data_IF_475739069427
#
_entry.id   IF_475739069427
#
_cell.length_a   1.000
_cell.length_b   1.000
_cell.length_c   1.000
_cell.angle_alpha   90.00
_cell.angle_beta   90.00
_cell.angle_gamma   90.00
#
_symmetry.space_group_name_H-M   'P 1'
#
loop_
_entity.id
_entity.type
_entity.pdbx_description
1 polymer ?
#
# COMPACT_ATOMS: atom_id res chain seq x y z
N UNK A 1 -17.72 -4.97 10.12
CA UNK A 1 -17.23 -5.79 9.72
C UNK A 1 -15.79 -5.65 10.08
N UNK A 2 -14.87 -6.17 10.21
CA UNK A 2 -13.53 -6.67 10.53
C UNK A 2 -12.53 -6.26 9.43
N UNK A 3 -11.82 -5.33 9.74
CA UNK A 3 -10.60 -5.05 9.06
C UNK A 3 -9.50 -6.24 8.70
N UNK A 4 -8.90 -6.00 7.20
CA UNK A 4 -8.23 -7.02 6.89
C UNK A 4 -6.84 -6.61 7.55
N UNK A 5 -6.59 -7.89 7.86
CA UNK A 5 -4.85 -7.69 8.78
C UNK A 5 -3.65 -7.98 7.52
N UNK A 6 -2.85 -6.96 7.65
CA UNK A 6 -1.73 -6.43 6.61
C UNK A 6 -0.64 -7.38 7.14
N UNK A 7 -0.02 -8.01 6.41
CA UNK A 7 1.17 -8.46 6.63
C UNK A 7 3.07 -8.12 5.64
N UNK A 8 3.82 -8.10 5.95
CA UNK A 8 5.26 -7.89 5.05
C UNK A 8 5.69 -9.28 4.98
N UNK A 9 6.19 -9.76 3.75
CA UNK A 9 7.20 -10.57 3.81
C UNK A 9 8.52 -10.07 4.22
N UNK A 10 9.09 -10.92 5.04
CA UNK A 10 10.75 -10.84 5.31
C UNK A 10 11.48 -11.34 4.03
N UNK A 11 11.50 -11.67 2.97
CA UNK A 11 12.20 -11.87 1.77
C UNK A 11 12.31 -10.60 1.49
N UNK A 12 11.70 -9.35 1.29
CA UNK A 12 11.61 -8.16 0.91
C UNK A 12 12.58 -6.97 1.87
N UNK A 13 12.84 -8.16 2.92
CA UNK A 13 13.87 -7.08 4.29
C UNK A 13 15.20 -8.10 3.76
N UNK A 14 15.74 -8.49 3.59
CA UNK A 14 16.82 -9.11 3.22
C UNK A 14 17.81 -9.10 3.77
N UNK A 15 18.32 -7.69 3.45
CA UNK A 15 19.72 -6.73 4.43
C UNK A 15 19.43 -6.48 5.80
N UNK A 16 18.23 -7.09 6.46
CA UNK A 16 18.14 -6.35 8.00
C UNK A 16 18.57 -7.90 8.31
N UNK A 17 18.73 -7.42 9.63
CA UNK A 17 18.62 -8.50 11.59
C UNK A 17 17.09 -8.62 11.00
N UNK A 18 16.55 -10.02 11.68
CA UNK A 18 15.10 -10.33 12.19
C UNK A 18 14.92 -9.17 12.94
N UNK A 19 15.29 -8.77 13.94
CA UNK A 19 14.65 -7.83 14.83
C UNK A 19 14.62 -6.40 14.22
N UNK A 20 15.10 -5.71 13.34
CA UNK A 20 15.09 -4.63 12.57
C UNK A 20 14.03 -5.10 11.78
N UNK A 21 14.15 -5.91 10.71
CA UNK A 21 12.89 -6.29 10.07
C UNK A 21 11.61 -6.17 10.89
N UNK A 22 11.51 -6.93 11.46
CA UNK A 22 10.33 -6.80 12.51
C UNK A 22 9.68 -5.61 13.39
N UNK A 23 10.76 -4.37 13.54
CA UNK A 23 10.62 -3.10 14.08
C UNK A 23 9.81 -2.67 12.51
N UNK A 24 10.97 -2.60 12.00
CA UNK A 24 9.92 -1.62 10.74
C UNK A 24 8.52 -1.83 10.29
N UNK A 25 8.67 -3.34 10.19
CA UNK A 25 6.94 -3.95 9.75
C UNK A 25 6.03 -3.33 10.80
N UNK A 26 6.35 -3.11 11.66
CA UNK A 26 5.30 -2.94 13.05
C UNK A 26 5.45 -1.50 12.64
N UNK A 27 6.45 -0.66 13.11
CA UNK A 27 6.35 0.52 13.36
C UNK A 27 5.84 1.25 11.72
N UNK A 28 5.68 0.43 10.68
CA UNK A 28 4.70 1.49 9.54
C UNK A 28 3.30 0.91 9.93
N UNK A 29 2.89 0.15 11.01
CA UNK A 29 1.27 -0.23 11.41
C UNK A 29 1.06 -1.38 10.71
N UNK A 30 1.90 -2.14 10.06
CA UNK A 30 1.20 -3.58 9.34
C UNK A 30 1.15 -4.47 11.30
N UNK A 31 0.46 -5.76 11.10
CA UNK A 31 -0.40 -6.41 11.79
C UNK A 31 0.17 -8.16 11.69
N UNK A 32 0.91 -8.16 11.00
CA UNK A 32 1.64 -9.34 10.95
C UNK A 32 3.32 -8.88 9.92
N UNK A 33 3.87 -10.79 10.04
CA UNK A 33 4.81 -10.94 9.72
C UNK A 33 4.71 -12.47 8.72
N UNK A 34 5.25 -12.71 6.95
CA UNK A 34 5.31 -13.40 6.41
C UNK A 34 7.07 -13.58 6.69
N UNK A 35 7.12 -14.65 7.47
CA UNK A 35 8.50 -14.79 8.15
C UNK A 35 9.36 -15.98 7.13
N UNK A 36 9.96 -15.52 6.26
CA UNK A 36 10.66 -17.08 5.41
C UNK A 36 11.83 -17.48 6.21
N UNK A 37 11.89 -18.68 6.23
CA UNK A 37 12.50 -19.34 6.69
C UNK A 37 13.76 -18.90 5.77
N UNK A 38 15.02 -18.67 5.87
CA UNK A 38 16.03 -18.72 5.58
C UNK A 38 17.70 -18.50 6.07
N UNK A 39 19.17 -18.41 5.80
CA UNK A 39 19.93 -17.88 6.51
C UNK A 39 20.39 -16.85 7.10
N UNK A 40 19.44 -15.75 6.73
CA UNK A 40 19.58 -14.40 7.46
C UNK A 40 18.51 -14.00 8.12
N UNK A 41 17.74 -14.22 8.29
CA UNK A 41 16.38 -13.99 9.26
C UNK A 41 16.28 -15.45 10.63
N UNK A 42 15.73 -16.50 10.00
CA UNK A 42 15.76 -17.83 10.57
C UNK A 42 16.13 -19.10 10.22
N UNK A 43 17.19 -19.05 10.56
CA UNK A 43 18.11 -20.70 9.93
C UNK A 43 17.13 -21.50 10.66
N UNK A 44 16.68 -22.66 9.79
CA UNK A 44 16.05 -23.86 10.78
C UNK A 44 17.07 -24.31 11.64
N UNK A 45 18.58 -24.88 10.70
CA UNK A 45 19.60 -25.20 11.11
C UNK A 45 20.90 -24.75 12.09
N UNK A 46 20.30 -23.59 12.62
CA UNK A 46 20.87 -23.25 13.41
C UNK A 46 21.03 -23.78 15.20
N UNK A 47 22.37 -23.79 15.49
CA UNK A 47 22.21 -23.99 16.63
C UNK A 47 21.27 -23.23 17.98
N UNK A 48 21.45 -24.06 18.87
CA UNK A 48 20.29 -22.88 19.75
C UNK A 48 18.95 -22.56 19.19
N UNK A 49 18.19 -23.36 18.30
CA UNK A 49 17.08 -23.00 17.88
C UNK A 49 15.68 -22.94 18.59
N UNK A 50 16.12 -23.69 19.92
CA UNK A 50 14.43 -23.42 20.43
C UNK A 50 14.41 -21.94 21.47
N UNK A 51 15.67 -21.75 21.90
CA UNK A 51 16.04 -20.34 22.39
C UNK A 51 15.84 -19.00 21.85
N UNK A 52 16.05 -19.25 20.14
CA UNK A 52 16.02 -18.39 19.21
C UNK A 52 14.80 -18.18 18.88
N UNK A 53 14.08 -19.39 18.80
CA UNK A 53 12.25 -19.35 18.16
C UNK A 53 11.47 -18.32 19.90
N UNK A 54 11.94 -19.18 20.84
CA UNK A 54 11.07 -18.34 22.43
C UNK A 54 11.54 -16.85 22.33
N UNK A 55 13.17 -16.23 21.93
CA UNK A 55 12.90 -15.05 21.30
C UNK A 55 12.79 -14.30 20.41
N UNK A 56 12.03 -15.18 19.53
CA UNK A 56 11.16 -14.72 18.28
C UNK A 56 10.03 -14.48 18.92
N UNK A 57 9.51 -15.35 19.34
CA UNK A 57 7.88 -15.22 19.67
C UNK A 57 7.92 -13.71 20.82
N UNK A 58 8.74 -14.34 21.79
CA UNK A 58 8.43 -12.61 22.25
C UNK A 58 8.31 -11.86 22.15
N UNK A 59 9.41 -11.56 20.67
CA UNK A 59 9.44 -10.46 19.67
C UNK A 59 7.58 -10.03 19.33
N UNK A 60 7.49 -11.13 18.37
CA UNK A 60 6.62 -11.05 17.71
C UNK A 60 5.49 -10.58 18.31
N UNK A 61 4.99 -11.12 19.27
CA UNK A 61 3.81 -10.76 20.56
C UNK A 61 3.81 -9.35 21.21
N UNK A 62 5.65 -8.82 21.58
CA UNK A 62 5.47 -7.61 22.02
C UNK A 62 5.57 -6.25 20.93
N UNK A 63 5.43 -6.66 19.80
CA UNK A 63 4.90 -5.87 18.54
C UNK A 63 3.97 -6.08 17.81
N UNK A 64 3.14 -6.86 18.74
CA UNK A 64 0.99 -7.04 18.09
C UNK A 64 1.45 -7.68 16.68
N UNK A 65 1.95 -8.72 16.37
CA UNK A 65 2.55 -9.11 14.80
C UNK A 65 1.89 -10.92 14.75
N UNK A 66 0.98 -11.07 14.34
CA UNK A 66 0.35 -12.10 13.64
C UNK A 66 1.88 -12.91 12.64
N UNK A 67 2.17 -14.30 12.85
CA UNK A 67 2.46 -14.76 11.87
C UNK A 67 2.45 -15.70 11.41
N UNK A 68 3.00 -16.14 9.86
CA UNK A 68 2.98 -16.84 8.57
C UNK A 68 4.19 -17.67 8.84
N UNK A 69 4.57 -18.99 8.39
CA UNK A 69 6.40 -19.16 8.07
C UNK A 69 5.92 -19.88 7.15
N UNK A 70 6.58 -19.09 6.01
CA UNK A 70 6.93 -19.33 4.75
C UNK A 70 8.68 -20.14 4.53
N UNK A 71 8.29 -21.37 3.42
CA UNK A 71 9.45 -22.02 3.02
C UNK A 71 10.13 -21.76 1.47
N UNK A 72 9.90 -20.49 1.00
CA UNK A 72 10.73 -20.03 -0.23
C UNK A 72 12.03 -19.32 0.38
N UNK A 73 12.95 -19.65 1.37
CA UNK A 73 14.64 -19.31 1.24
C UNK A 73 14.92 -20.25 0.32
N UNK A 74 15.48 -19.25 -0.70
CA UNK A 74 16.21 -19.30 -2.10
C UNK A 74 17.31 -20.64 -1.89
N UNK A 75 18.37 -20.45 -0.80
CA UNK A 75 19.77 -21.38 -0.79
C UNK A 75 19.90 -21.77 0.78
N UNK A 76 18.69 -22.33 1.61
CA UNK A 76 18.49 -23.18 2.51
C UNK A 76 19.57 -24.19 2.25
N UNK A 77 18.16 -24.99 1.53
CA UNK A 77 19.15 -26.67 1.49
C UNK A 77 20.00 -26.89 0.62
N UNK A 78 20.49 -25.83 -0.48
CA UNK A 78 21.87 -25.59 -1.21
C UNK A 78 22.31 -24.62 -1.64
N UNK A 79 23.29 -24.35 -1.34
CA UNK A 79 23.82 -23.40 -1.59
C UNK A 79 24.00 -22.72 -2.74
N UNK A 80 23.79 -23.77 -4.03
CA UNK A 80 24.05 -23.29 -5.34
C UNK A 80 22.58 -23.22 -6.34
N UNK A 81 22.07 -24.28 -6.08
CA UNK A 81 20.69 -24.37 -6.15
C UNK A 81 19.19 -24.07 -5.53
N UNK A 82 18.87 -22.63 -6.57
CA UNK A 82 17.78 -21.87 -5.69
C UNK A 82 16.42 -22.70 -5.48
N UNK A 83 16.12 -22.77 -4.12
CA UNK A 83 15.09 -23.71 -3.90
C UNK A 83 14.93 -25.28 -3.87
N UNK A 84 16.42 -25.62 -4.67
CA UNK A 84 16.41 -26.89 -4.51
C UNK A 84 16.90 -27.83 -3.22
N UNK A 85 16.56 -29.02 -2.64
CA UNK A 85 15.94 -29.89 -3.55
C UNK A 85 14.13 -29.61 -3.42
N UNK A 86 13.43 -30.19 -4.25
CA UNK A 86 11.87 -30.04 -4.02
C UNK A 86 11.50 -30.92 -4.02
N UNK A 87 10.08 -31.86 -3.76
CA UNK A 87 9.56 -32.67 -3.31
C UNK A 87 9.18 -33.52 -4.83
N UNK A 88 9.72 -33.12 -5.93
CA UNK A 88 9.64 -33.31 -6.83
C UNK A 88 11.16 -33.74 -7.65
N UNK A 89 12.28 -33.62 -6.50
CA UNK A 89 14.01 -34.06 -6.90
C UNK A 89 13.60 -35.46 -7.12
N UNK A 90 14.40 -36.04 -8.19
CA UNK A 90 15.09 -37.01 -9.21
C UNK A 90 15.62 -38.22 -8.05
N UNK A 91 16.19 -37.69 -7.21
CA UNK A 91 17.28 -38.43 -6.29
C UNK A 91 16.19 -38.79 -5.03
N UNK A 92 16.54 -39.57 -4.36
CA UNK A 92 15.27 -40.16 -3.29
C UNK A 92 15.59 -39.00 -1.71
N UNK A 93 17.23 -39.11 -2.03
CA UNK A 93 18.16 -38.31 -0.89
C UNK A 93 17.28 -36.91 -0.53
N UNK A 94 17.25 -36.30 -1.77
CA UNK A 94 17.22 -34.80 -2.42
C UNK A 94 15.61 -34.66 -1.22
N UNK A 95 14.85 -35.59 -2.27
CA UNK A 95 13.16 -35.30 -1.66
C UNK A 95 12.93 -35.62 -0.02
N UNK A 96 13.87 -36.60 0.65
CA UNK A 96 13.92 -36.76 2.03
C UNK A 96 14.46 -35.80 2.41
N UNK A 97 15.58 -34.70 1.70
CA UNK A 97 15.96 -33.29 2.68
C UNK A 97 14.89 -32.69 2.74
N UNK A 98 14.59 -32.21 1.83
CA UNK A 98 12.80 -31.47 1.07
C UNK A 98 12.07 -31.81 2.28
N UNK A 99 11.59 -32.95 2.25
CA UNK A 99 10.43 -33.44 3.51
C UNK A 99 10.75 -33.15 4.90
N UNK A 100 12.17 -33.24 5.18
CA UNK A 100 12.76 -33.09 6.76
C UNK A 100 12.82 -31.60 6.81
N UNK A 101 12.75 -30.37 6.21
CA UNK A 101 12.79 -28.86 6.31
C UNK A 101 11.44 -28.88 6.66
N UNK A 102 10.55 -29.14 5.57
CA UNK A 102 8.93 -29.10 5.84
C UNK A 102 8.49 -29.33 6.63
N UNK A 103 8.35 -30.63 7.64
CA UNK A 103 8.38 -31.05 8.95
C UNK A 103 9.09 -30.27 9.81
N UNK A 104 9.91 -29.94 9.89
CA UNK A 104 11.04 -28.86 10.61
C UNK A 104 10.18 -27.64 10.91
N UNK A 105 9.85 -26.92 9.03
CA UNK A 105 9.10 -25.50 9.12
C UNK A 105 7.25 -25.57 9.68
N UNK A 106 6.58 -27.13 9.55
CA UNK A 106 5.68 -27.12 10.97
C UNK A 106 6.05 -27.27 12.49
N UNK A 107 7.24 -27.78 12.73
CA UNK A 107 7.46 -27.23 14.35
C UNK A 107 7.94 -26.09 14.52
N UNK A 108 8.72 -25.55 13.59
CA UNK A 108 8.76 -24.04 13.93
C UNK A 108 7.33 -22.82 13.69
N UNK A 109 6.69 -23.40 13.04
CA UNK A 109 5.28 -23.00 12.99
C UNK A 109 4.62 -23.00 14.40
N UNK A 110 4.77 -24.31 15.08
CA UNK A 110 3.91 -24.57 16.17
C UNK A 110 4.89 -23.87 17.51
N UNK A 111 5.81 -23.86 17.39
CA UNK A 111 6.68 -23.13 18.45
C UNK A 111 6.48 -21.40 18.28
N UNK A 112 6.06 -21.18 17.03
CA UNK A 112 5.90 -19.49 17.01
C UNK A 112 4.72 -19.00 17.26
N UNK A 113 3.34 -20.24 17.24
CA UNK A 113 1.94 -19.97 16.75
C UNK A 113 1.21 -19.37 15.63
N UNK A 114 2.38 -19.82 14.31
CA UNK A 114 1.99 -19.53 13.41
C UNK A 114 0.74 -19.81 12.58
N UNK A 115 0.05 -19.07 11.80
CA UNK A 115 -0.76 -18.97 11.85
C UNK A 115 -0.98 -19.90 9.95
N UNK A 116 -0.56 -20.12 9.88
CA UNK A 116 -0.02 -20.99 8.97
C UNK A 116 1.08 -21.51 8.23
N UNK A 117 1.78 -22.68 7.54
CA UNK A 117 2.83 -22.57 7.21
C UNK A 117 3.02 -22.73 5.24
N UNK A 118 3.69 -21.66 5.07
CA UNK A 118 3.52 -21.62 3.42
C UNK A 118 4.50 -22.47 2.45
N UNK A 119 3.94 -23.19 1.50
CA UNK A 119 5.26 -24.19 0.49
C UNK A 119 4.31 -24.42 -0.84
N UNK A 120 5.23 -24.89 -1.52
CA UNK A 120 4.78 -24.94 -2.84
C UNK A 120 5.51 -26.16 -3.84
N UNK A 121 5.07 -26.85 -4.48
CA UNK A 121 5.36 -28.17 -5.32
C UNK A 121 6.79 -28.44 -6.01
N UNK A 122 7.42 -27.26 -6.51
CA UNK A 122 8.63 -27.16 -7.53
C UNK A 122 8.29 -27.56 -8.96
N UNK A 123 9.28 -27.10 -10.21
CA UNK A 123 9.66 -27.67 -10.97
C UNK A 123 10.11 -28.55 -11.37
N UNK A 124 9.43 -29.67 -12.04
CA UNK A 124 9.86 -30.97 -12.93
C UNK A 124 11.29 -31.34 -13.50
N UNK A 125 12.16 -32.01 -13.06
CA UNK A 125 13.23 -31.96 -13.79
C UNK A 125 13.16 -32.07 -15.32
N UNK A 126 13.79 -31.98 -16.14
CA UNK A 126 13.74 -32.04 -17.52
C UNK A 126 13.65 -33.55 -17.66
N UNK A 127 12.54 -33.91 -18.47
CA UNK A 127 12.53 -35.21 -18.63
C UNK A 127 11.78 -36.36 -17.70
N UNK A 128 11.44 -35.61 -16.45
CA UNK A 128 10.42 -36.52 -15.71
C UNK A 128 9.60 -36.30 -16.25
N UNK A 129 8.94 -37.36 -16.21
CA UNK A 129 7.40 -37.95 -16.59
C UNK A 129 6.79 -37.18 -15.20
N UNK A 130 5.16 -36.17 -15.61
CA UNK A 130 4.31 -35.74 -15.22
C UNK A 130 3.60 -36.32 -14.14
N UNK A 131 3.28 -37.49 -13.93
CA UNK A 131 2.73 -38.54 -13.29
C UNK A 131 3.47 -38.87 -12.09
N UNK A 132 4.38 -39.24 -12.77
CA UNK A 132 5.97 -39.33 -12.04
C UNK A 132 6.43 -38.45 -10.77
N UNK A 133 6.18 -36.87 -11.26
CA UNK A 133 6.56 -36.08 -10.54
C UNK A 133 5.13 -35.62 -9.68
N UNK A 134 3.81 -35.63 -10.17
CA UNK A 134 2.62 -35.95 -8.97
C UNK A 134 2.81 -36.60 -7.83
N UNK A 135 3.13 -38.27 -8.44
CA UNK A 135 3.33 -38.95 -7.58
C UNK A 135 4.28 -39.02 -6.28
N UNK A 136 5.60 -38.08 -6.58
CA UNK A 136 6.33 -38.20 -5.96
C UNK A 136 5.94 -36.43 -4.65
N UNK A 137 5.03 -35.92 -5.07
CA UNK A 137 4.41 -34.82 -4.76
C UNK A 137 3.62 -35.04 -3.94
N UNK A 138 2.51 -35.88 -4.40
CA UNK A 138 1.53 -36.90 -3.31
C UNK A 138 1.98 -37.03 -2.01
N UNK A 139 3.15 -38.03 -1.84
CA UNK A 139 3.44 -38.90 -1.26
C UNK A 139 4.21 -37.82 -0.50
N UNK A 140 5.03 -36.95 -0.75
CA UNK A 140 5.23 -36.03 -0.16
C UNK A 140 4.34 -35.40 0.77
N UNK A 141 3.30 -34.36 0.35
CA UNK A 141 2.55 -33.53 0.99
C UNK A 141 1.43 -34.71 2.04
N UNK A 142 1.34 -35.99 1.99
CA UNK A 142 0.53 -36.64 2.32
C UNK A 142 1.72 -36.84 3.83
N UNK A 143 3.36 -36.81 3.64
CA UNK A 143 3.76 -36.71 5.29
C UNK A 143 3.71 -35.82 5.74
N UNK A 144 3.79 -34.51 5.10
CA UNK A 144 3.82 -33.47 5.67
C UNK A 144 2.02 -33.12 6.73
N UNK A 145 1.47 -33.09 5.96
CA UNK A 145 -0.38 -33.07 6.09
C UNK A 145 -0.52 -34.15 7.54
N UNK A 146 0.34 -35.47 7.87
CA UNK A 146 -0.06 -35.93 8.93
C UNK A 146 1.04 -35.17 10.22
N UNK A 147 2.32 -35.18 9.47
CA UNK A 147 2.98 -34.33 10.75
C UNK A 147 2.23 -32.79 11.14
N UNK A 148 1.66 -32.07 10.17
CA UNK A 148 0.72 -30.84 10.61
C UNK A 148 -0.02 -31.07 11.23
N UNK A 149 -0.95 -32.04 11.12
CA UNK A 149 -2.10 -32.71 12.03
C UNK A 149 -1.71 -33.25 13.64
N UNK A 150 -0.81 -33.27 13.50
CA UNK A 150 -0.30 -33.85 15.14
C UNK A 150 -0.12 -32.86 15.87
N UNK A 151 0.65 -31.87 15.57
CA UNK A 151 0.69 -30.42 16.33
C UNK A 151 -0.23 -29.44 15.92
N UNK A 152 -1.60 -29.23 15.31
CA UNK A 152 -2.63 -28.59 14.75
C UNK A 152 -2.42 -26.97 14.00
N UNK A 153 -1.02 -27.28 13.13
CA UNK A 153 -0.40 -26.20 12.27
C UNK A 153 -1.58 -26.61 11.05
N UNK A 154 -2.02 -25.79 10.29
CA UNK A 154 -2.05 -25.30 9.04
C UNK A 154 -1.31 -25.34 8.21
N UNK A 155 -1.92 -25.70 6.99
CA UNK A 155 -0.80 -25.87 6.06
C UNK A 155 -1.06 -25.20 4.96
N UNK A 156 -0.59 -24.03 4.10
CA UNK A 156 -1.23 -23.34 3.11
C UNK A 156 -0.39 -23.64 1.63
N UNK A 157 -0.59 -24.49 0.78
CA UNK A 157 0.02 -25.14 -0.63
C UNK A 157 -0.28 -23.55 -0.95
N UNK A 158 0.81 -23.45 -1.87
CA UNK A 158 0.83 -22.31 -3.03
C UNK A 158 0.83 -22.92 -4.87
N UNK A 159 0.13 -22.87 -5.27
CA UNK A 159 0.25 -22.75 -6.60
C UNK A 159 0.85 -21.77 -7.24
N UNK A 160 2.37 -22.15 -7.71
CA UNK A 160 3.01 -21.08 -8.71
C UNK A 160 3.41 -21.30 -10.23
N UNK A 161 3.31 -19.77 -10.78
CA UNK A 161 3.57 -19.93 -12.22
C UNK A 161 4.95 -20.92 -12.84
N UNK A 162 4.36 -21.65 -13.35
CA UNK A 162 5.87 -22.81 -14.41
C UNK A 162 6.01 -23.67 -13.07
N UNK A 163 5.58 -24.29 -11.96
CA UNK A 163 5.44 -25.18 -10.73
C UNK A 163 4.26 -26.46 -11.68
N UNK A 164 4.66 -27.48 -11.30
CA UNK A 164 3.88 -29.11 -11.26
C UNK A 164 2.91 -28.85 -11.00
N UNK A 165 2.66 -27.51 -9.72
CA UNK A 165 0.83 -27.45 -9.44
C UNK A 165 1.04 -25.75 -9.71
N UNK A 166 0.38 -25.88 -10.97
CA UNK A 166 0.33 -23.81 -11.04
C UNK A 166 -0.87 -22.93 -10.95
N UNK A 167 -2.04 -23.84 -10.84
CA UNK A 167 -3.40 -22.98 -10.80
C UNK A 167 -4.22 -23.69 -9.27
N UNK A 168 -5.71 -23.04 -9.61
CA UNK A 168 -6.27 -23.81 -8.32
C UNK A 168 -7.12 -25.02 -8.64
N UNK A 169 -6.95 -25.52 -10.17
CA UNK A 169 -7.58 -26.89 -10.91
C UNK A 169 -6.37 -27.80 -10.01
N UNK A 170 -5.04 -27.38 -10.08
CA UNK A 170 -3.88 -28.50 -9.85
C UNK A 170 -4.32 -28.40 -8.32
N UNK A 171 -4.28 -27.44 -7.52
CA UNK A 171 -4.52 -27.73 -6.33
C UNK A 171 -5.54 -28.60 -5.64
N UNK A 172 -7.06 -28.39 -6.21
CA UNK A 172 -7.93 -28.63 -6.21
C UNK A 172 -7.68 -30.45 -5.83
N UNK A 173 -7.01 -31.17 -7.62
CA UNK A 173 -6.46 -32.02 -7.91
C UNK A 173 -5.68 -33.00 -6.64
N UNK A 174 -4.85 -31.98 -6.16
CA UNK A 174 -3.55 -32.51 -5.52
C UNK A 174 -4.36 -32.94 -3.83
N UNK A 175 -5.22 -31.79 -3.52
CA UNK A 175 -6.27 -31.77 -2.26
C UNK A 175 -6.84 -33.00 -2.10
N UNK A 176 -7.58 -33.39 -3.09
CA UNK A 176 -8.42 -34.45 -4.15
C UNK A 176 -7.75 -35.83 -3.59
N UNK A 177 -6.66 -35.97 -4.13
CA UNK A 177 -5.72 -36.95 -4.31
C UNK A 177 -5.22 -37.59 -2.81
N UNK A 178 -4.65 -36.27 -1.96
CA UNK A 178 -4.49 -36.19 -0.34
C UNK A 178 -5.82 -36.60 0.46
N UNK A 179 -6.70 -37.09 0.07
CA UNK A 179 -8.69 -37.36 0.84
C UNK A 179 -9.02 -36.05 1.66
N UNK A 180 -8.62 -35.05 0.85
CA UNK A 180 -9.69 -34.01 1.38
C UNK A 180 -9.47 -33.28 3.00
N UNK A 181 -8.37 -33.55 3.39
CA UNK A 181 -7.68 -33.05 4.72
C UNK A 181 -7.62 -31.66 4.96
N UNK A 182 -8.64 -31.46 6.32
CA UNK A 182 -8.43 -30.45 7.09
C UNK A 182 -7.68 -28.76 6.84
N UNK A 183 -6.69 -29.62 7.42
CA UNK A 183 -5.04 -29.55 7.58
C UNK A 183 -4.27 -28.54 6.47
N UNK A 184 -4.76 -29.44 5.23
CA UNK A 184 -4.17 -28.68 4.08
C UNK A 184 -4.91 -27.68 3.39
N UNK A 185 -4.60 -26.76 3.23
CA UNK A 185 -5.33 -25.30 2.45
C UNK A 185 -4.49 -24.74 1.69
N UNK A 186 -4.83 -23.67 1.32
CA UNK A 186 -4.74 -22.91 0.43
C UNK A 186 -4.01 -21.81 0.74
N UNK A 187 -2.64 -21.27 0.22
CA UNK A 187 -2.01 -20.36 0.27
C UNK A 187 -2.17 -19.80 -0.88
N UNK A 188 -3.29 -18.22 -1.16
CA UNK A 188 -3.74 -17.79 -2.32
C UNK A 188 -2.40 -16.51 -2.51
N UNK A 189 -1.91 -16.71 -3.74
CA UNK A 189 -1.15 -15.17 -4.35
C UNK A 189 -1.76 -15.00 -5.25
N UNK A 190 -2.78 -13.40 -5.07
CA UNK A 190 -3.01 -12.44 -6.04
C UNK A 190 -2.49 -12.73 -6.83
N UNK A 191 -1.24 -12.58 -6.97
CA UNK A 191 -0.44 -11.80 -8.21
C UNK A 191 -0.16 -13.12 -9.29
N UNK A 192 -0.41 -14.36 -8.42
CA UNK A 192 -0.30 -15.39 -9.22
C UNK A 192 -2.03 -16.07 -10.39
N UNK A 193 -2.59 -15.46 -9.45
CA UNK A 193 -4.35 -15.38 -9.69
C UNK A 193 -4.20 -14.32 -11.30
N UNK A 194 -3.56 -13.26 -10.92
CA UNK A 194 -3.38 -12.60 -12.20
C UNK A 194 -2.30 -13.04 -13.49
N UNK A 195 -1.39 -13.75 -13.32
CA UNK A 195 -0.31 -14.14 -14.01
C UNK A 195 -0.85 -15.46 -15.01
N UNK A 196 -1.90 -16.29 -14.11
CA UNK A 196 -2.21 -17.63 -14.67
C UNK A 196 -3.85 -17.96 -14.91
N UNK A 197 -4.73 -17.50 -13.85
CA UNK A 197 -6.08 -17.79 -13.87
C UNK A 197 -6.59 -17.33 -14.92
N UNK A 198 -7.98 -17.58 -15.29
CA UNK A 198 -9.18 -17.69 -16.45
C UNK A 198 -9.58 -16.49 -15.71
N UNK A 199 -9.82 -16.42 -14.69
CA UNK A 199 -10.75 -15.65 -13.91
C UNK A 199 -10.20 -14.51 -13.23
N UNK A 200 -10.49 -13.40 -13.18
CA UNK A 200 -10.08 -12.13 -12.21
C UNK A 200 -9.81 -12.75 -10.83
N UNK A 201 -8.41 -11.86 -10.47
CA UNK A 201 -8.29 -11.99 -8.70
C UNK A 201 -9.09 -12.38 -7.98
N UNK A 202 -10.39 -11.40 -7.57
CA UNK A 202 -11.57 -10.83 -6.88
C UNK A 202 -12.20 -12.55 -7.25
N UNK A 203 -12.55 -13.03 -8.41
CA UNK A 203 -13.26 -14.59 -8.20
C UNK A 203 -12.28 -15.59 -7.92
N UNK A 204 -11.46 -15.15 -8.05
CA UNK A 204 -9.99 -16.55 -7.75
C UNK A 204 -10.15 -17.00 -6.02
N UNK A 205 -10.15 -15.39 -5.82
CA UNK A 205 -10.40 -15.30 -3.50
C UNK A 205 -11.59 -16.07 -3.18
N UNK A 206 -12.83 -16.03 -4.21
CA UNK A 206 -14.22 -16.31 -3.59
C UNK A 206 -14.19 -18.06 -4.03
N UNK A 207 -13.71 -18.80 -5.15
CA UNK A 207 -13.37 -20.08 -5.16
C UNK A 207 -12.42 -20.47 -4.01
N UNK A 208 -11.62 -19.67 -3.82
CA UNK A 208 -10.57 -20.31 -3.06
C UNK A 208 -11.22 -20.16 -1.38
N UNK A 209 -11.96 -19.62 -1.22
CA UNK A 209 -12.46 -19.22 0.09
C UNK A 209 -12.52 -20.63 1.15
N UNK A 210 -12.82 -22.19 0.58
CA UNK A 210 -13.62 -22.54 1.55
C UNK A 210 -12.22 -23.16 2.22
N UNK A 211 -10.42 -23.19 2.04
CA UNK A 211 -9.63 -23.66 1.54
C UNK A 211 -8.43 -22.72 1.97
N UNK A 212 -9.13 -21.29 1.99
CA UNK A 212 -7.69 -20.26 2.33
C UNK A 212 -7.33 -19.89 3.51
N UNK A 213 -6.17 -20.49 3.73
CA UNK A 213 -5.35 -20.50 4.70
C UNK A 213 -4.36 -19.19 5.35
N UNK A 214 -3.72 -18.67 4.21
CA UNK A 214 -2.83 -17.59 3.80
C UNK A 214 -2.91 -16.69 2.90
N UNK A 215 -2.54 -15.10 2.71
CA UNK A 215 -2.59 -14.70 1.38
C UNK A 215 -1.69 -14.12 1.18
N UNK A 216 -0.81 -14.28 0.12
CA UNK A 216 0.07 -13.37 -0.53
C UNK A 216 -0.41 -12.15 -1.36
N UNK A 217 0.39 -11.13 -1.59
CA UNK A 217 -0.25 -9.87 -2.34
C UNK A 217 0.97 -8.75 -2.84
N UNK A 218 0.84 -8.84 -3.90
CA UNK A 218 1.45 -7.49 -4.97
C UNK A 218 1.20 -7.37 -6.31
N UNK A 219 1.62 -6.71 -7.33
CA UNK A 219 1.17 -6.61 -8.35
C UNK A 219 1.83 -7.56 -9.52
N UNK A 220 1.02 -7.75 -10.46
CA UNK A 220 1.69 -8.99 -11.53
C UNK A 220 0.92 -8.37 -12.82
N UNK A 221 1.41 -9.05 -13.86
CA UNK A 221 0.69 -8.72 -15.33
C UNK A 221 -0.18 -10.07 -15.51
N UNK A 222 -0.86 -10.12 -16.85
CA UNK A 222 -0.90 -11.28 -17.60
C UNK A 222 0.07 -12.19 -17.86
N UNK A 223 0.51 -13.16 -17.92
CA UNK A 223 1.09 -13.86 -18.55
C UNK A 223 3.22 -13.75 -18.16
N UNK A 224 2.73 -13.16 -17.23
CA UNK A 224 4.45 -12.76 -16.82
C UNK A 224 4.36 -12.74 -15.40
N UNK A 225 5.11 -14.30 -14.93
CA UNK A 225 5.85 -14.11 -13.51
C UNK A 225 6.48 -13.15 -13.04
N UNK A 226 6.28 -12.02 -12.44
CA UNK A 226 6.82 -11.01 -12.02
C UNK A 226 6.43 -10.35 -11.12
N UNK A 227 6.88 -10.60 -9.82
CA UNK A 227 6.21 -9.69 -8.65
C UNK A 227 6.30 -8.19 -8.85
N UNK A 228 6.01 -7.42 -8.97
CA UNK A 228 5.58 -5.46 -9.13
C UNK A 228 5.25 -4.75 -7.70
N UNK A 229 5.57 -3.65 -7.43
CA UNK A 229 4.86 -3.13 -6.64
C UNK A 229 3.70 -2.62 -6.87
N UNK A 230 2.55 -1.98 -6.17
CA UNK A 230 1.17 -2.09 -6.45
C UNK A 230 1.32 -0.31 -7.30
N UNK A 231 0.63 -0.80 -8.48
CA UNK A 231 0.25 0.14 -9.45
C UNK A 231 1.13 0.02 -10.71
N UNK A 232 2.02 -0.91 -10.83
CA UNK A 232 3.14 -1.45 -11.85
C UNK A 232 3.01 -2.59 -12.60
N UNK A 233 1.89 -3.38 -12.44
CA UNK A 233 1.15 -4.77 -12.79
C UNK A 233 -0.66 -3.76 -13.60
N UNK A 234 -1.19 -5.21 -13.54
CA UNK A 234 -2.73 -5.00 -14.09
C UNK A 234 -3.21 -4.92 -12.82
N UNK A 235 -3.36 -5.84 -11.69
CA UNK A 235 -4.53 -6.06 -10.86
C UNK A 235 -5.13 -4.64 -10.32
N UNK A 236 -6.63 -5.06 -10.52
CA UNK A 236 -7.63 -4.12 -9.42
C UNK A 236 -7.34 -4.62 -8.27
N UNK A 237 -6.83 -3.91 -7.14
CA UNK A 237 -7.02 -4.58 -5.78
C UNK A 237 -8.23 -3.96 -5.29
N UNK A 238 -9.07 -3.02 -5.43
CA UNK A 238 -10.27 -3.13 -4.49
C UNK A 238 -11.50 -3.83 -4.02
N UNK A 239 -11.28 -4.57 -5.62
CA UNK A 239 -12.48 -5.91 -5.74
C UNK A 239 -11.63 -7.20 -5.39
N UNK A 240 -10.42 -7.10 -4.70
CA UNK A 240 -9.97 -8.25 -4.61
C UNK A 240 -9.83 -8.12 -2.94
N UNK A 241 -9.57 -6.96 -2.39
CA UNK A 241 -9.74 -6.68 -0.84
C UNK A 241 -11.67 -7.18 -0.48
N UNK A 242 -12.25 -6.45 -1.12
CA UNK A 242 -13.56 -6.43 -1.17
C UNK A 242 -13.68 -7.87 -0.83
N UNK A 243 -13.55 -8.68 -1.71
CA UNK A 243 -13.66 -10.03 -1.92
C UNK A 243 -13.42 -11.23 -0.97
N UNK A 244 -11.94 -10.65 0.01
CA UNK A 244 -11.67 -11.06 1.13
C UNK A 244 -12.38 -11.13 2.15
N UNK A 245 -12.92 -9.97 2.48
CA UNK A 245 -13.70 -9.29 3.25
C UNK A 245 -15.69 -9.86 3.11
N UNK A 246 -15.80 -9.82 2.11
CA UNK A 246 -17.01 -11.02 1.55
C UNK A 246 -16.69 -12.35 2.08
N UNK A 247 -15.69 -13.30 1.63
CA UNK A 247 -15.71 -14.13 2.58
C UNK A 247 -15.51 -14.37 3.80
N UNK A 248 -15.08 -13.55 4.60
CA UNK A 248 -15.08 -13.36 5.84
C UNK A 248 -13.66 -13.76 6.12
N UNK A 249 -12.88 -13.79 5.23
CA UNK A 249 -11.40 -14.28 5.94
C UNK A 249 -10.57 -13.28 6.68
N UNK A 250 -9.68 -13.95 7.99
CA UNK A 250 -9.04 -13.56 9.29
C UNK A 250 -7.51 -13.80 8.87
N UNK A 251 -7.16 -14.31 8.26
CA UNK A 251 -5.52 -14.46 8.01
C UNK A 251 -4.73 -13.57 7.57
N UNK A 252 -3.55 -13.68 7.62
CA UNK A 252 -3.12 -12.42 7.02
C UNK A 252 -3.06 -12.44 5.93
N UNK A 253 -2.64 -10.93 5.26
CA UNK A 253 -2.47 -10.80 3.67
C UNK A 253 -1.54 -9.87 3.32
N UNK A 254 -0.17 -10.89 3.18
CA UNK A 254 0.94 -10.42 3.12
C UNK A 254 1.09 -9.74 2.03
N UNK A 255 2.19 -8.66 2.09
CA UNK A 255 2.92 -8.36 0.78
C UNK A 255 3.91 -9.09 0.27
N UNK A 256 4.19 -9.47 -0.66
CA UNK A 256 5.48 -10.39 -1.13
C UNK A 256 6.68 -9.78 -2.28
N UNK A 257 7.41 -9.64 -1.96
CA UNK A 257 8.28 -8.51 -2.98
C UNK A 257 9.70 -8.90 -2.47
N UNK A 258 10.09 -10.16 -3.18
CA UNK A 258 11.52 -10.58 -2.39
C UNK A 258 12.76 -10.16 -3.77
N UNK A 259 12.15 -9.42 -4.59
CA UNK A 259 13.50 -8.34 -5.11
C UNK A 259 13.48 -6.80 -5.15
N UNK A 260 12.68 -6.77 -4.01
CA UNK A 260 12.49 -5.06 -3.72
C UNK A 260 13.52 -4.85 -2.27
N UNK A 261 14.10 -5.79 -1.95
CA UNK A 261 15.23 -5.41 -0.57
C UNK A 261 16.03 -4.21 -0.74
N UNK A 262 16.73 -3.74 -1.60
CA UNK A 262 17.43 -2.72 -1.74
C UNK A 262 16.98 -1.45 -1.82
N UNK A 263 15.12 -1.00 -1.38
CA UNK A 263 14.69 -0.39 -1.05
C UNK A 263 13.44 -0.27 -0.04
N UNK A 264 13.68 -1.73 0.50
CA UNK A 264 12.66 -2.31 1.39
C UNK A 264 11.73 -1.67 2.55
N UNK A 265 12.45 -0.65 3.41
CA UNK A 265 11.55 -0.31 4.40
C UNK A 265 10.52 0.85 3.40
N UNK A 266 11.22 1.41 2.45
CA UNK A 266 10.53 2.39 1.86
C UNK A 266 9.05 1.99 0.73
N UNK A 267 9.19 0.45 0.29
CA UNK A 267 8.32 0.11 -0.65
C UNK A 267 7.44 -0.69 0.43
N UNK A 268 8.04 -1.27 1.28
CA UNK A 268 6.97 -1.83 2.59
C UNK A 268 6.38 -0.53 3.01
N UNK A 269 6.27 0.66 3.67
CA UNK A 269 5.55 2.02 3.50
C UNK A 269 4.76 2.12 2.25
N UNK A 270 4.95 2.46 0.89
CA UNK A 270 4.24 2.54 -0.25
C UNK A 270 3.06 1.56 -0.44
N UNK A 271 4.02 0.53 0.12
CA UNK A 271 3.02 -0.89 -0.07
C UNK A 271 1.70 -1.03 0.68
N UNK A 272 1.98 -0.70 2.13
CA UNK A 272 0.91 -0.34 3.21
C UNK A 272 -0.40 0.30 2.95
N UNK A 273 0.31 1.75 2.30
CA UNK A 273 -0.65 3.10 2.09
C UNK A 273 -1.49 2.47 0.56
N UNK A 274 -0.55 1.82 -0.44
CA UNK A 274 -1.72 1.27 -1.10
C UNK A 274 -2.80 0.55 -1.14
N UNK A 275 -2.56 -0.06 -0.02
CA UNK A 275 -3.54 -1.41 0.59
C UNK A 275 -3.99 -0.62 1.82
N UNK A 276 -4.19 0.43 2.30
CA UNK A 276 -5.15 0.91 2.81
C UNK A 276 -6.08 1.84 1.81
N UNK A 277 -5.38 2.81 1.21
CA UNK A 277 -6.17 2.73 0.59
C UNK A 277 -7.19 2.58 -0.62
N UNK A 278 -6.63 0.95 -1.26
CA UNK A 278 -7.27 0.37 -1.69
C UNK A 278 -8.73 -0.25 -0.84
N UNK A 279 -8.44 -0.33 -0.02
CA UNK A 279 -9.13 -1.71 0.72
C UNK A 279 -10.12 -0.03 1.24
N UNK A 280 -10.38 1.12 1.60
CA UNK A 280 -11.26 1.96 1.33
C UNK A 280 -12.19 2.37 0.33
N UNK A 281 -11.63 2.07 -0.95
CA UNK A 281 -12.61 2.02 -1.72
C UNK A 281 -13.97 1.92 -1.81
N UNK A 282 -14.20 0.90 -1.41
CA UNK A 282 -15.96 0.37 -1.73
C UNK A 282 -16.48 1.04 -0.19
N UNK A 283 -15.79 1.37 0.76
CA UNK A 283 -16.52 2.14 1.67
C UNK A 283 -16.53 4.03 1.33
N UNK A 284 -15.26 4.47 0.28
CA UNK A 284 -15.68 5.74 -0.18
C UNK A 284 -16.95 6.04 -1.00
N UNK A 285 -16.62 4.91 -1.83
CA UNK A 285 -18.00 4.73 -3.13
C UNK A 285 -19.53 4.69 -2.51
N UNK A 286 -19.62 3.66 -1.07
CA UNK A 286 -20.97 4.06 0.10
C UNK A 286 -20.81 5.38 0.82
N UNK A 287 -19.67 5.94 1.21
CA UNK A 287 -19.75 6.84 1.78
C UNK A 287 -20.26 8.09 0.94
N UNK A 288 -19.62 8.06 -0.34
CA UNK A 288 -20.36 9.11 -1.45
C UNK A 288 -21.52 8.95 -1.93
N UNK A 289 -21.98 7.96 -1.76
CA UNK A 289 -23.64 7.47 -2.12
C UNK A 289 -24.75 7.98 -0.89
N UNK A 290 -23.83 7.81 0.21
CA UNK A 290 -24.69 7.97 1.71
C UNK A 290 -24.74 9.76 2.01
N UNK A 291 -23.81 10.07 1.19
CA UNK A 291 -23.25 11.94 1.56
C UNK A 291 -24.47 12.31 -0.02
N UNK A 292 -24.82 12.00 -0.73
CA UNK A 292 -25.69 11.96 -1.84
C UNK A 292 -27.40 11.92 -2.09
N UNK A 293 -27.27 10.67 -0.85
CA UNK A 293 -28.74 10.51 0.08
C UNK A 293 -29.49 11.10 1.09
N UNK A 294 -28.55 11.40 1.74
CA UNK A 294 -28.39 12.55 3.00
C UNK A 294 -27.57 12.91 3.37
N UNK A 295 -27.48 14.05 3.30
CA UNK A 295 -26.21 15.63 3.22
C UNK A 295 -25.77 15.39 4.89
N UNK A 296 -26.93 14.90 6.00
CA UNK A 296 -26.06 15.28 7.46
C UNK A 296 -25.17 14.02 7.41
N UNK A 297 -25.03 13.29 6.79
CA UNK A 297 -24.15 12.09 6.79
C UNK A 297 -22.69 12.61 6.95
N UNK A 298 -22.27 13.19 6.35
CA UNK A 298 -21.10 14.08 6.36
C UNK A 298 -20.62 14.41 7.08
N UNK A 299 -20.93 15.19 8.15
CA UNK A 299 -20.69 15.29 9.41
C UNK A 299 -20.53 14.49 9.93
N UNK A 300 -20.45 12.99 10.19
CA UNK A 300 -20.37 11.42 10.49
C UNK A 300 -18.59 11.01 9.53
N UNK A 301 -19.20 11.23 8.83
CA UNK A 301 -18.03 10.60 7.29
C UNK A 301 -17.13 10.96 7.31
N UNK A 302 -16.74 12.51 7.08
CA UNK A 302 -15.94 13.30 7.00
C UNK A 302 -14.71 13.73 7.97
N UNK A 303 -14.89 13.21 9.58
CA UNK A 303 -13.95 13.01 10.09
C UNK A 303 -13.38 11.60 9.92
N UNK A 304 -13.83 10.40 9.67
CA UNK A 304 -13.39 9.16 10.15
C UNK A 304 -12.46 8.96 8.56
N UNK A 305 -13.09 9.71 7.20
CA UNK A 305 -12.23 9.15 5.98
C UNK A 305 -10.62 8.50 6.05
N UNK A 306 -9.93 8.94 7.18
CA UNK A 306 -8.57 9.17 6.96
C UNK A 306 -8.35 7.64 7.60
N UNK A 307 -9.34 7.23 8.63
CA UNK A 307 -9.33 6.13 9.32
C UNK A 307 -9.76 4.73 8.58
N UNK A 308 -10.70 5.09 7.23
CA UNK A 308 -10.85 4.12 6.13
C UNK A 308 -9.79 4.12 4.85
N UNK A 309 -9.22 5.39 4.90
CA UNK A 309 -8.25 5.45 3.94
C UNK A 309 -7.11 5.71 4.02
N UNK A 310 -6.47 5.76 5.66
CA UNK A 310 -5.14 5.98 5.58
C UNK A 310 -4.86 7.13 5.76
N UNK A 311 -3.86 7.89 6.07
CA UNK A 311 -3.63 9.01 6.45
C UNK A 311 -2.99 10.07 5.30
N UNK A 312 -2.83 9.76 4.41
CA UNK A 312 -2.31 10.04 2.75
C UNK A 312 -3.58 10.42 2.28
N UNK A 313 -4.20 9.47 1.62
CA UNK A 313 -5.49 9.22 0.80
C UNK A 313 -6.87 9.68 1.36
N UNK A 314 -6.75 9.41 2.98
CA UNK A 314 -8.16 10.33 3.83
C UNK A 314 -8.33 11.85 3.41
N UNK A 315 -7.05 12.76 2.86
CA UNK A 315 -8.05 14.28 2.02
C UNK A 315 -8.63 13.88 0.93
N UNK A 316 -8.37 13.17 0.07
CA UNK A 316 -8.57 12.92 -1.52
C UNK A 316 -10.35 11.99 -1.02
N UNK A 317 -10.41 11.18 -0.46
CA UNK A 317 -11.79 10.46 -0.25
C UNK A 317 -12.52 11.87 0.61
N UNK A 318 -11.82 12.66 1.65
CA UNK A 318 -12.75 13.86 2.07
C UNK A 318 -13.17 14.79 0.90
N UNK A 319 -12.10 14.86 -0.22
CA UNK A 319 -12.90 16.05 -1.25
C UNK A 319 -13.71 15.00 -2.24
N UNK A 320 -13.95 13.97 -2.34
CA UNK A 320 -15.01 13.47 -2.90
C UNK A 320 -15.95 13.81 -2.23
N UNK A 321 -16.46 13.43 -0.87
CA UNK A 321 -17.27 13.53 0.16
C UNK A 321 -18.31 14.54 -0.68
N UNK A 322 -17.22 15.59 -0.24
CA UNK A 322 -17.35 17.41 -0.55
C UNK A 322 -17.86 17.25 -2.09
N UNK A 323 -17.54 16.98 -2.87
CA UNK A 323 -18.34 16.80 -4.08
C UNK A 323 -19.72 16.14 -4.64
N UNK A 324 -19.76 15.05 -3.55
CA UNK A 324 -20.71 14.31 -3.52
C UNK A 324 -22.17 14.85 -2.66
N UNK A 325 -22.00 16.32 -2.64
CA UNK A 325 -23.02 17.01 -1.64
C UNK A 325 -23.86 17.51 -2.39
N UNK A 326 -25.41 17.13 -2.49
CA UNK A 326 -26.29 17.97 -3.39
C UNK A 326 -26.58 18.95 -2.44
N UNK A 327 -27.65 19.70 -3.38
CA UNK A 327 -28.50 20.86 -2.56
C UNK A 327 -27.84 22.58 -3.30
N UNK A 328 -27.58 23.72 -3.13
CA UNK A 328 -27.62 24.78 -3.80
C UNK A 328 -26.24 25.55 -3.54
N UNK A 329 -25.87 26.40 -4.04
CA UNK A 329 -24.49 26.84 -3.38
C UNK A 329 -24.73 27.49 -2.05
N UNK A 330 -25.30 28.22 -1.51
CA UNK A 330 -25.87 28.65 -0.11
C UNK A 330 -25.58 27.69 0.71
N UNK A 331 -26.44 26.84 0.59
CA UNK A 331 -26.58 24.95 1.38
C UNK A 331 -25.25 24.47 1.52
N UNK A 332 -24.32 24.44 0.48
CA UNK A 332 -22.89 23.66 0.38
C UNK A 332 -22.06 24.83 1.28
N UNK A 333 -22.20 25.51 0.62
CA UNK A 333 -20.60 26.64 1.65
C UNK A 333 -21.02 26.73 2.96
N UNK A 334 -22.60 26.79 3.52
CA UNK A 334 -22.40 26.29 5.31
C UNK A 334 -22.11 25.53 5.16
N UNK A 335 -22.47 24.41 4.88
CA UNK A 335 -21.30 23.17 4.92
C UNK A 335 -20.13 23.20 5.22
N UNK A 336 -19.15 23.76 3.86
CA UNK A 336 -17.77 23.74 4.01
C UNK A 336 -17.63 24.85 5.20
N UNK A 337 -17.75 26.03 5.98
CA UNK A 337 -18.04 26.83 6.42
C UNK A 337 -18.34 26.12 8.20
N UNK A 338 -18.81 25.23 8.15
CA UNK A 338 -19.00 24.24 9.28
C UNK A 338 -17.79 23.27 9.69
N UNK A 339 -17.53 22.59 8.46
CA UNK A 339 -16.25 21.46 8.68
C UNK A 339 -15.30 22.46 8.71
N UNK A 340 -14.49 23.38 8.11
CA UNK A 340 -13.82 24.67 8.10
C UNK A 340 -13.33 25.15 9.80
N UNK A 341 -14.29 25.35 10.32
CA UNK A 341 -14.52 26.21 11.46
C UNK A 341 -14.10 25.49 12.95
N UNK A 342 -14.71 23.92 12.74
CA UNK A 342 -14.63 22.49 13.25
C UNK A 342 -13.68 21.86 12.91
N UNK A 343 -12.64 21.72 12.27
CA UNK A 343 -12.40 20.74 11.90
C UNK A 343 -10.46 20.82 12.23
N UNK A 344 -9.93 19.93 12.04
CA UNK A 344 -8.38 19.64 12.06
C UNK A 344 -7.82 20.30 10.74
N UNK A 345 -6.40 20.76 10.71
CA UNK A 345 -5.40 21.07 9.69
C UNK A 345 -6.00 20.02 8.55
N UNK A 346 -6.27 18.90 8.54
CA UNK A 346 -6.36 17.97 7.41
C UNK A 346 -7.46 17.81 6.88
N UNK A 347 -8.20 18.32 8.04
CA UNK A 347 -9.94 18.53 7.33
C UNK A 347 -9.93 20.19 6.70
N UNK A 348 -9.26 21.01 7.27
CA UNK A 348 -9.52 22.53 6.74
C UNK A 348 -8.37 22.37 5.45
N UNK A 349 -7.85 21.50 5.10
CA UNK A 349 -7.06 21.18 3.73
C UNK A 349 -7.57 20.47 2.76
N UNK A 350 -8.49 19.25 3.09
CA UNK A 350 -9.99 18.71 2.34
C UNK A 350 -10.92 19.78 1.34
N UNK A 351 -11.03 20.98 3.19
CA UNK A 351 -12.48 21.99 2.25
C UNK A 351 -11.68 22.98 1.19
N UNK A 352 -10.37 23.18 1.39
CA UNK A 352 -9.66 24.37 0.41
C UNK A 352 -9.75 23.70 -0.69
N UNK A 353 -9.08 22.31 -0.50
CA UNK A 353 -8.54 21.54 -2.11
C UNK A 353 -9.81 21.43 -2.85
N UNK A 354 -11.37 21.11 -2.05
CA UNK A 354 -12.29 20.70 -2.67
C UNK A 354 -12.91 22.31 -3.35
N UNK A 355 -12.79 23.71 -3.39
CA UNK A 355 -13.43 24.70 -3.29
C UNK A 355 -13.47 24.56 -5.52
N UNK A 356 -12.02 24.62 -5.51
CA UNK A 356 -12.25 24.63 -7.29
C UNK A 356 -12.95 23.56 -8.23
N UNK A 357 -12.92 22.23 -7.54
CA UNK A 357 -13.80 21.45 -8.31
C UNK A 357 -15.16 21.53 -8.03
N UNK A 358 -15.58 22.40 -6.78
CA UNK A 358 -17.08 22.29 -6.76
C UNK A 358 -17.69 23.56 -7.60
N UNK A 359 -16.82 24.58 -7.51
CA UNK A 359 -16.77 25.58 -8.56
C UNK A 359 -16.57 25.43 -10.17
N UNK A 360 -16.44 24.21 -10.85
CA UNK A 360 -16.15 24.26 -11.91
C UNK A 360 -17.20 24.77 -12.73
N UNK A 361 -18.40 24.60 -12.58
CA UNK A 361 -19.54 25.65 -13.50
C UNK A 361 -19.60 26.73 -13.25
N UNK A 362 -18.93 27.43 -11.81
CA UNK A 362 -19.71 28.55 -11.44
C UNK A 362 -20.30 28.78 -10.09
N UNK A 363 -20.67 27.84 -10.33
CA UNK A 363 -21.73 27.59 -8.90
C UNK A 363 -21.86 28.56 -7.54
N UNK A 364 -20.54 27.80 -7.40
CA UNK A 364 -20.06 28.79 -5.48
C UNK A 364 -19.72 29.97 -6.16
N UNK A 365 -19.43 30.51 -6.61
CA UNK A 365 -19.17 32.30 -7.36
C UNK A 365 -17.96 32.91 -6.20
N UNK A 366 -18.23 33.85 -5.22
CA UNK A 366 -17.19 34.76 -5.01
C UNK A 366 -17.38 33.78 -3.11
N UNK A 367 -18.89 33.04 -3.06
CA UNK A 367 -19.21 32.74 -1.76
C UNK A 367 -18.13 32.14 -0.60
N UNK A 368 -17.37 31.75 -1.45
CA UNK A 368 -15.87 30.80 -0.38
C UNK A 368 -14.98 31.47 -0.19
N UNK A 369 -14.84 32.53 -0.89
CA UNK A 369 -14.00 33.88 -0.77
C UNK A 369 -13.44 33.85 1.15
N UNK A 370 -14.29 33.90 2.49
CA UNK A 370 -14.27 34.25 3.54
C UNK A 370 -13.50 32.74 3.75
N UNK A 371 -13.66 31.39 3.31
CA UNK A 371 -12.66 30.41 3.91
C UNK A 371 -10.93 30.97 3.35
N UNK A 372 -11.11 31.44 2.47
CA UNK A 372 -9.53 31.64 1.72
C UNK A 372 -9.08 32.35 2.55
N UNK A 373 -9.85 33.94 2.64
CA UNK A 373 -9.36 34.59 3.90
C UNK A 373 -8.90 34.31 4.83
N UNK A 374 -9.62 33.17 5.60
CA UNK A 374 -9.06 33.04 7.31
C UNK A 374 -8.15 31.93 6.56
N UNK A 375 -7.65 31.02 5.96
CA UNK A 375 -6.55 30.51 5.37
C UNK A 375 -5.27 31.20 5.25
N UNK A 376 -5.72 32.21 4.41
CA UNK A 376 -4.46 33.26 4.19
C UNK A 376 -4.05 34.61 5.23
N UNK A 377 -4.72 34.34 6.24
CA UNK A 377 -4.02 34.95 7.32
C UNK A 377 -3.53 34.11 8.85
N UNK A 378 -3.78 32.76 8.39
CA UNK A 378 -2.65 31.71 9.39
C UNK A 378 -1.15 31.79 8.77
N UNK A 379 -0.48 30.93 9.14
CA UNK A 379 1.05 30.90 9.47
C UNK A 379 1.31 29.80 8.50
N UNK A 380 0.31 28.24 8.96
CA UNK A 380 0.41 27.42 8.12
C UNK A 380 0.41 27.03 6.40
N UNK A 381 1.72 26.84 6.09
CA UNK A 381 2.31 26.35 5.20
C UNK A 381 1.03 25.91 3.89
N UNK A 382 0.84 24.77 4.55
CA UNK A 382 0.19 23.63 4.06
C UNK A 382 -1.62 24.31 3.26
N UNK A 383 -2.41 25.46 4.43
CA UNK A 383 -3.17 26.00 3.88
C UNK A 383 -3.10 26.91 3.68
N UNK A 384 -2.06 27.84 3.44
CA UNK A 384 -1.61 28.84 2.51
C UNK A 384 -2.00 28.50 1.29
N UNK A 385 -0.72 27.22 1.02
CA UNK A 385 -0.46 26.55 -0.33
C UNK A 385 -2.17 26.18 -1.54
N UNK A 386 -2.41 25.35 -0.08
CA UNK A 386 -4.21 25.25 -0.72
C UNK A 386 -4.77 26.55 -0.90
N UNK A 387 -4.77 27.65 -0.35
CA UNK A 387 -5.97 28.88 -0.17
C UNK A 387 -5.17 29.46 -1.73
N UNK A 388 -4.35 29.16 -2.33
CA UNK A 388 -3.71 30.21 -3.55
C UNK A 388 -3.84 29.36 -4.89
N UNK A 389 -4.70 28.05 -4.33
CA UNK A 389 -5.33 27.46 -5.63
C UNK A 389 -5.81 27.87 -6.78
N UNK A 390 -6.59 27.35 -7.73
CA UNK A 390 -7.50 27.77 -8.94
C UNK A 390 -8.98 28.97 -8.58
N UNK A 391 -9.51 28.08 -7.44
CA UNK A 391 -10.72 29.00 -6.90
C UNK A 391 -10.11 30.22 -6.27
N UNK A 392 -9.20 30.77 -6.08
CA UNK A 392 -9.03 31.87 -5.47
C UNK A 392 -8.13 32.91 -6.79
N UNK A 393 -7.63 32.22 -7.61
CA UNK A 393 -7.20 32.38 -9.09
C UNK A 393 -8.29 33.33 -9.99
N UNK A 394 -9.77 32.79 -9.79
CA UNK A 394 -11.00 33.04 -10.57
C UNK A 394 -11.82 34.11 -9.69
N UNK A 395 -11.29 34.05 -8.33
CA UNK A 395 -12.70 34.86 -7.63
C UNK A 395 -12.51 36.00 -7.07
N UNK A 396 -11.07 35.84 -6.48
CA UNK A 396 -9.89 36.79 -6.07
C UNK A 396 -9.49 38.19 -6.17
N UNK A 397 -9.71 39.15 -5.94
CA UNK A 397 -9.94 40.43 -6.82
C UNK A 397 -8.79 40.73 -6.77
N UNK A 398 -8.12 41.65 -7.45
CA UNK A 398 -6.18 41.59 -8.26
C UNK A 398 -5.60 42.38 -6.73
N UNK A 399 -6.04 43.38 -6.11
CA UNK A 399 -4.85 43.65 -5.01
C UNK A 399 -5.33 42.52 -4.13
N UNK A 400 -6.31 41.48 -3.96
CA UNK A 400 -6.56 40.85 -2.51
C UNK A 400 -5.34 39.66 -3.28
N UNK A 401 -5.74 39.08 -4.31
CA UNK A 401 -4.46 38.16 -5.13
C UNK A 401 -2.90 38.29 -5.19
N UNK A 402 -2.88 40.19 -5.28
CA UNK A 402 -0.68 40.28 -4.91
C UNK A 402 -0.78 39.89 -3.57
N UNK A 403 -1.66 40.08 -2.60
CA UNK A 403 -1.25 40.26 -1.23
C UNK A 403 -1.10 38.54 -0.78
N UNK A 404 -1.69 37.94 -1.32
CA UNK A 404 -1.76 36.40 -1.33
C UNK A 404 -0.14 35.45 -2.02
N UNK A 405 0.31 36.24 -3.03
CA UNK A 405 1.23 36.46 -3.79
C UNK A 405 2.42 36.52 -3.01
N UNK A 406 2.38 37.97 -2.54
CA UNK A 406 3.36 38.22 -1.69
C UNK A 406 3.69 37.07 -0.50
N UNK A 407 2.27 37.28 0.54
CA UNK A 407 2.35 36.17 1.55
C UNK A 407 3.54 34.86 1.48
N UNK A 408 2.99 34.20 -0.32
CA UNK A 408 3.66 33.10 -0.26
C UNK A 408 5.25 33.43 -0.78
N UNK A 409 5.88 34.31 -1.09
CA UNK A 409 7.11 34.62 -0.61
C UNK A 409 7.59 35.25 0.16
N UNK A 410 6.63 35.96 0.54
CA UNK A 410 7.37 35.78 2.34
C UNK A 410 7.00 34.56 3.28
N UNK A 411 6.89 33.45 2.98
CA UNK A 411 6.44 32.44 3.87
C UNK A 411 7.18 31.24 3.25
N UNK A 412 8.41 31.50 2.06
CA UNK A 412 8.59 30.42 1.19
C UNK A 412 8.19 29.23 0.68
N UNK A 413 6.89 29.92 0.00
CA UNK A 413 6.08 29.12 -0.83
C UNK A 413 6.40 29.11 -2.21
N UNK A 414 6.65 27.82 -2.96
CA UNK A 414 7.08 28.02 -3.95
C UNK A 414 6.51 28.68 -4.93
N UNK A 415 6.22 29.18 -5.74
CA UNK A 415 5.31 30.33 -6.74
C UNK A 415 4.57 29.63 -7.62
N UNK A 416 4.95 28.22 -7.86
CA UNK A 416 4.89 27.37 -8.93
C UNK A 416 3.46 27.07 -8.58
N UNK A 417 3.41 26.70 -6.77
CA UNK A 417 1.26 26.79 -6.23
C UNK A 417 0.37 27.68 -6.68
N UNK A 418 1.00 28.63 -6.57
CA UNK A 418 0.29 29.92 -7.26
C UNK A 418 -0.75 29.98 -8.08
N UNK A 419 -1.92 29.33 -8.26
CA UNK A 419 -2.69 29.54 -9.64
C UNK A 419 -3.04 30.54 -10.56
N UNK A 420 -3.11 30.93 -11.33
CA UNK A 420 -2.92 31.99 -12.74
C UNK A 420 -2.02 33.11 -12.19
N UNK A 421 -0.93 32.17 -11.91
CA UNK A 421 0.29 33.24 -11.65
C UNK A 421 0.69 34.28 -12.99
N UNK A 422 0.62 33.42 -13.70
CA UNK A 422 0.91 34.01 -15.03
C UNK A 422 0.02 35.04 -16.06
N UNK A 423 -1.19 34.97 -15.79
CA UNK A 423 -2.23 35.42 -16.67
C UNK A 423 -2.23 36.83 -15.70
N UNK A 424 -2.33 36.66 -14.17
CA UNK A 424 -2.44 37.71 -13.26
C UNK A 424 -1.34 38.97 -12.89
N UNK A 425 0.11 37.86 -13.38
CA UNK A 425 1.32 39.23 -13.01
C UNK A 425 0.60 40.34 -13.79
N UNK A 426 0.72 41.63 -12.92
CA UNK A 426 0.68 42.82 -13.37
C UNK A 426 1.92 43.31 -13.34
N UNK A 427 2.11 45.33 -13.55
CA UNK A 427 3.22 46.03 -12.94
C UNK A 427 3.11 46.11 -11.65
N UNK A 428 2.13 46.21 -10.99
CA UNK A 428 2.05 46.54 -9.39
C UNK A 428 2.93 45.40 -8.94
N UNK A 429 2.32 43.89 -9.17
CA UNK A 429 3.22 43.03 -8.98
C UNK A 429 4.47 42.35 -9.01
N UNK A 430 4.76 42.82 -9.79
CA UNK A 430 6.18 43.00 -10.32
C UNK A 430 6.98 43.91 -9.99
N UNK A 431 6.18 45.56 -9.32
CA UNK A 431 6.83 46.22 -8.46
C UNK A 431 6.85 45.78 -7.31
N UNK A 432 6.08 45.14 -6.81
CA UNK A 432 6.04 44.45 -5.25
C UNK A 432 6.95 43.96 -5.33
N UNK A 433 7.40 42.53 -6.16
CA UNK A 433 8.61 41.72 -6.62
C UNK A 433 9.67 42.36 -5.99
N UNK A 434 10.16 43.24 -6.82
CA UNK A 434 11.17 44.27 -6.76
C UNK A 434 11.62 44.86 -5.35
N UNK A 435 10.32 45.36 -5.29
CA UNK A 435 10.71 45.80 -3.39
C UNK A 435 11.22 45.06 -2.40
N UNK A 436 10.24 43.69 -2.31
CA UNK A 436 11.17 42.95 -2.00
C UNK A 436 11.95 42.13 -2.22
N UNK A 437 12.58 41.95 -3.27
CA UNK A 437 13.88 41.39 -3.57
C UNK A 437 14.86 42.49 -2.85
N UNK A 438 14.76 43.61 -3.24
CA UNK A 438 15.82 44.91 -2.97
C UNK A 438 15.82 45.05 -0.90
N UNK A 439 14.84 45.23 -0.58
CA UNK A 439 14.47 44.28 1.23
C UNK A 439 15.87 43.02 1.44
N UNK A 440 15.59 42.40 1.09
CA UNK A 440 15.77 40.84 1.71
C UNK A 440 17.54 41.18 0.91
N UNK A 441 18.07 41.63 -0.01
CA UNK A 441 19.43 41.84 -0.48
C UNK A 441 20.08 43.48 0.51
N UNK A 442 18.90 44.23 0.83
CA UNK A 442 19.76 45.30 1.91
C UNK A 442 20.01 44.82 3.43
N UNK A 443 19.01 43.51 3.83
CA UNK A 443 19.47 42.75 4.70
C UNK A 443 20.03 41.80 5.02
N UNK A 444 21.03 41.08 3.67
CA UNK A 444 21.87 40.76 3.76
C UNK A 444 21.71 39.57 3.42
N UNK A 445 20.48 39.65 2.97
CA UNK A 445 19.25 37.76 2.82
C UNK A 445 19.12 37.46 1.53
N UNK A 446 19.36 36.29 1.11
CA UNK A 446 19.10 36.11 -0.83
C UNK A 446 17.57 36.06 -1.18
N UNK A 447 17.52 36.34 -2.14
CA UNK A 447 15.87 36.35 -2.55
C UNK A 447 16.40 35.42 -3.52
N UNK A 448 14.59 34.76 -3.29
CA UNK A 448 14.47 33.42 -3.53
C UNK A 448 14.14 33.10 -5.38
N UNK A 449 14.54 31.90 -5.57
CA UNK A 449 15.15 31.89 -6.66
C UNK A 449 13.97 31.83 -7.77
N UNK A 450 12.46 31.26 -7.26
CA UNK A 450 11.38 31.62 -8.00
C UNK A 450 11.06 32.99 -8.21
N UNK A 451 11.44 33.42 -7.31
CA UNK A 451 10.73 34.87 -7.54
C UNK A 451 11.29 35.73 -7.98
N UNK A 452 13.05 35.43 -8.61
CA UNK A 452 14.37 35.85 -9.44
C UNK A 452 13.89 35.51 -10.53
N UNK A 453 13.21 34.01 -10.94
CA UNK A 453 12.79 33.55 -12.05
C UNK A 453 11.32 34.48 -12.55
N UNK A 454 10.74 34.78 -11.59
CA UNK A 454 9.48 35.79 -12.19
C UNK A 454 9.96 37.27 -12.63
N UNK A 455 11.30 37.82 -12.30
CA UNK A 455 11.89 38.99 -12.55
C UNK A 455 12.36 39.10 -13.61
N UNK A 456 12.78 38.11 -14.04
CA UNK A 456 13.65 37.59 -15.15
C UNK A 456 12.83 38.18 -16.38
N UNK A 457 11.40 37.05 -16.50
CA UNK A 457 10.68 37.06 -17.56
C UNK A 457 9.69 38.32 -17.76
N UNK A 458 10.02 39.30 -16.45
CA UNK A 458 9.28 40.40 -16.93
C UNK A 458 10.03 41.51 -16.47
N UNK A 459 11.40 41.38 -16.64
CA UNK A 459 12.57 42.58 -17.07
C UNK A 459 12.34 42.98 -18.47
N UNK A 460 12.00 43.99 -19.15
CA UNK A 460 11.83 44.32 -20.02
C UNK A 460 13.09 45.60 -20.43
N UNK A 461 14.13 45.34 -19.76
CA UNK A 461 15.16 46.45 -19.86
C UNK A 461 16.19 45.78 -20.84
N UNK A 462 16.43 45.96 -22.00
CA UNK A 462 18.07 46.01 -22.52
C UNK A 462 19.17 45.73 -22.25
N UNK A 463 19.31 44.07 -22.09
CA UNK A 463 21.13 43.72 -22.08
C UNK A 463 20.90 42.59 -22.42
N UNK A 464 21.25 42.34 -24.04
CA UNK A 464 22.20 41.46 -24.69
C UNK A 464 23.22 42.40 -25.29
N UNK A 465 24.53 43.19 -24.31
CA UNK A 465 25.59 43.23 -24.38
C UNK A 465 26.28 42.89 -23.67
N UNK A 466 27.43 41.21 -24.13
CA UNK A 466 27.89 40.81 -24.07
C UNK A 466 27.25 39.27 -23.44
N UNK A 467 27.18 38.45 -24.44
CA UNK A 467 27.48 36.82 -24.57
C UNK A 467 27.82 36.47 -25.44
#
# INVERSE_FOLDING_TARGET
>A
MTALRFGYGTNGLGDHRLDEALEVIAGLGYTGVALTLDRGHLDPYTSGLSRRLARTRRRLTALGLGVVVETGGRYVLDPWRKHAPTLLDSEPEGRARRLGFLRRAVGIAADLEAEAVSFWSGVPEPGMDHDEAFKHLQEGCATVVETAGLVGVRLGFEPEPGMLVADLDGYERLRHALGDPDVFGLTLDIGHCQCLEPFPPAECVRRAAPWLVNVQIEDMRRGVHEHLEFGDGEIDFPPVLAALTEVGYRGLVSVELPRHGHSGPRTAARSLDALRAASALPWTAEAVQRVRADPRSLTTLFPIAARHAGTEAGEAVRVQLLQALPGSAPERITALERLYRQGDTAERLAVLRALAPLDRDGDLGPAALPLIADALRTNDIRLVTAAVGPYTARHLDQPAWRQAVLKCVFMNIPLDAVAGLSRRTDPELVRMFHAFAAERLAAGRPVPDDLLTQLDLHDTGERHAHL
#
